data_IF_465008332237
#
_entry.id   IF_465008332237
#
_cell.length_a   1.000
_cell.length_b   1.000
_cell.length_c   1.000
_cell.angle_alpha   90.00
_cell.angle_beta   90.00
_cell.angle_gamma   90.00
#
_symmetry.space_group_name_H-M   'P 1'
#
loop_
_entity.id
_entity.type
_entity.pdbx_description
1 polymer ?
#
# COMPACT_ATOMS: atom_id res chain seq x y z
N UNK A 1 19.45 42.23 3.23
CA UNK A 1 18.30 42.09 4.22
C UNK A 1 16.66 42.01 2.90
N UNK A 2 17.28 42.79 1.45
CA UNK A 2 15.98 43.39 0.41
C UNK A 2 16.01 41.50 -0.34
N UNK A 3 17.32 41.38 -0.45
CA UNK A 3 17.81 40.27 -1.51
C UNK A 3 17.16 38.76 -0.75
N UNK A 4 17.05 38.45 0.71
CA UNK A 4 16.65 37.70 1.10
C UNK A 4 15.13 37.33 1.22
N UNK A 5 14.20 38.26 1.59
CA UNK A 5 13.00 38.94 1.26
C UNK A 5 12.72 38.66 -0.09
N UNK A 6 12.91 38.98 -0.97
CA UNK A 6 12.84 38.69 -2.27
C UNK A 6 12.82 37.21 -2.63
N UNK A 7 14.20 36.31 -2.34
CA UNK A 7 13.93 35.09 -2.34
C UNK A 7 12.86 34.09 -1.28
N UNK A 8 12.64 34.33 -0.55
CA UNK A 8 11.31 33.93 0.18
C UNK A 8 9.95 34.07 -0.12
N UNK A 9 10.01 35.08 -1.14
CA UNK A 9 8.74 35.23 -1.69
C UNK A 9 8.85 34.69 -3.36
N UNK A 10 9.79 34.49 -3.90
CA UNK A 10 9.75 33.92 -5.08
C UNK A 10 9.59 32.07 -4.73
N UNK A 11 10.13 31.47 -3.54
CA UNK A 11 9.76 29.92 -3.29
C UNK A 11 8.30 29.78 -2.91
N UNK A 12 8.05 30.90 -1.89
CA UNK A 12 6.60 30.80 -1.56
C UNK A 12 5.55 30.74 -3.06
N UNK A 13 5.75 31.85 -3.75
CA UNK A 13 5.06 31.34 -4.79
C UNK A 13 5.36 30.21 -6.13
N UNK A 14 6.49 29.89 -6.18
CA UNK A 14 7.10 28.51 -6.42
C UNK A 14 6.45 26.91 -5.74
N UNK A 15 6.42 27.51 -4.78
CA UNK A 15 5.73 25.63 -3.48
C UNK A 15 4.36 26.28 -4.09
N UNK A 16 3.71 27.70 -4.30
CA UNK A 16 2.05 27.57 -4.51
C UNK A 16 1.56 27.22 -5.57
N UNK A 17 2.77 27.47 -7.03
CA UNK A 17 2.12 26.66 -8.23
C UNK A 17 2.76 25.12 -8.27
N UNK A 18 3.48 24.54 -8.14
CA UNK A 18 3.53 23.15 -7.24
C UNK A 18 2.46 22.74 -6.89
N UNK A 19 2.25 22.99 -5.86
CA UNK A 19 0.51 22.71 -4.96
C UNK A 19 -0.39 22.76 -5.69
N UNK A 20 -0.58 23.67 -6.40
CA UNK A 20 -1.51 23.87 -7.49
C UNK A 20 -1.61 22.44 -8.71
N UNK A 21 -0.50 22.47 -9.49
CA UNK A 21 -0.10 21.76 -10.11
C UNK A 21 -0.49 20.32 -9.69
N UNK A 22 0.38 19.62 -8.37
CA UNK A 22 -0.10 18.76 -8.11
C UNK A 22 -1.37 18.01 -7.92
N UNK A 23 -2.45 18.80 -7.21
CA UNK A 23 -3.57 18.73 -7.03
C UNK A 23 -4.49 18.88 -7.89
N UNK A 24 -4.44 19.17 -9.44
CA UNK A 24 -4.90 19.31 -10.56
C UNK A 24 -5.15 17.47 -11.10
N UNK A 25 -3.76 16.95 -10.74
CA UNK A 25 -3.64 15.74 -11.18
C UNK A 25 -3.74 14.60 -10.37
N UNK A 26 -4.91 14.85 -9.46
CA UNK A 26 -5.73 14.24 -7.92
C UNK A 26 -6.92 13.77 -8.60
N UNK A 27 -7.26 12.75 -8.29
CA UNK A 27 -8.71 12.10 -8.39
C UNK A 27 -9.38 12.48 -7.13
N UNK A 28 -8.58 13.38 -6.36
CA UNK A 28 -9.36 14.36 -5.05
C UNK A 28 -9.09 15.58 -5.15
N UNK A 29 -9.01 16.17 -6.22
CA UNK A 29 -8.82 17.51 -7.00
C UNK A 29 -9.61 18.58 -6.27
N UNK A 30 -10.75 18.30 -6.21
CA UNK A 30 -11.68 19.09 -5.50
C UNK A 30 -11.46 18.97 -3.81
N UNK A 31 -11.69 18.04 -2.84
CA UNK A 31 -11.42 17.94 -1.54
C UNK A 31 -9.65 18.24 -1.26
N UNK A 32 -9.04 18.48 -1.92
CA UNK A 32 -7.38 18.68 -1.72
C UNK A 32 -8.00 20.16 -1.86
N UNK A 33 -8.45 21.06 -2.73
CA UNK A 33 -8.56 22.19 -2.93
C UNK A 33 -9.20 23.27 -1.86
N UNK A 34 -10.41 21.96 -1.04
CA UNK A 34 -11.02 22.89 -0.11
C UNK A 34 -10.22 21.94 1.20
N UNK A 35 -8.99 21.77 1.91
CA UNK A 35 -8.12 21.53 2.71
C UNK A 35 -8.16 23.04 3.39
N UNK A 36 -7.89 23.16 4.32
CA UNK A 36 -7.63 24.45 5.33
C UNK A 36 -6.22 25.25 4.70
N UNK A 37 -6.43 26.45 4.80
CA UNK A 37 -5.41 26.92 4.11
C UNK A 37 -3.99 26.78 4.62
N UNK A 38 -4.26 27.07 5.97
CA UNK A 38 -2.74 26.61 7.04
C UNK A 38 -2.66 25.44 7.35
N UNK A 39 -3.04 24.34 6.61
CA UNK A 39 -2.60 23.13 7.03
C UNK A 39 -1.24 22.65 6.78
N UNK A 40 -1.11 23.26 5.63
CA UNK A 40 0.05 22.95 5.28
C UNK A 40 1.32 23.11 6.00
N UNK A 41 1.21 24.71 6.14
CA UNK A 41 2.04 25.16 7.58
C UNK A 41 2.01 24.64 8.43
N UNK A 42 0.85 24.31 9.27
CA UNK A 42 0.67 23.76 10.65
C UNK A 42 1.59 22.58 10.75
N UNK A 43 1.39 21.37 9.45
CA UNK A 43 1.61 20.05 9.11
C UNK A 43 3.14 20.36 9.12
N UNK A 44 3.80 21.34 8.58
CA UNK A 44 5.62 21.13 8.31
C UNK A 44 6.05 22.13 9.56
N UNK A 45 5.00 22.37 10.85
CA UNK A 45 5.80 22.39 11.78
C UNK A 45 5.36 21.83 13.02
N UNK A 46 4.62 21.23 12.87
CA UNK A 46 4.15 19.82 14.03
C UNK A 46 4.94 18.43 13.67
N UNK A 47 4.11 18.17 12.32
CA UNK A 47 4.59 17.04 11.74
C UNK A 47 5.80 16.05 12.15
N UNK A 48 7.13 16.95 12.52
CA UNK A 48 8.01 16.46 12.82
C UNK A 48 8.51 16.01 14.26
N UNK A 49 7.95 16.60 15.04
CA UNK A 49 7.80 16.65 16.41
C UNK A 49 7.11 14.67 17.02
N UNK A 50 5.65 14.42 16.14
CA UNK A 50 5.74 12.81 16.49
C UNK A 50 6.74 11.71 14.86
N UNK A 51 6.52 12.44 13.92
CA UNK A 51 7.16 11.35 13.13
C UNK A 51 8.50 11.65 12.65
N UNK A 52 9.63 11.87 13.29
CA UNK A 52 10.69 12.01 13.17
C UNK A 52 11.45 11.44 12.01
N UNK A 53 12.13 12.65 11.15
CA UNK A 53 12.48 12.90 10.08
C UNK A 53 11.45 12.98 8.72
N UNK A 54 10.66 12.93 8.85
CA UNK A 54 9.48 13.20 7.57
C UNK A 54 9.98 14.57 7.02
N UNK A 55 9.50 13.76 5.51
CA UNK A 55 9.85 15.70 4.84
C UNK A 55 8.71 16.28 4.84
N UNK A 56 9.52 17.70 5.26
CA UNK A 56 8.61 18.64 5.29
C UNK A 56 8.25 19.61 3.90
N UNK A 57 8.43 18.67 2.59
CA UNK A 57 7.89 19.33 1.11
C UNK A 57 6.60 19.18 0.81
N UNK A 58 6.08 20.38 -0.48
CA UNK A 58 4.70 20.57 -0.37
C UNK A 58 4.32 18.82 -1.39
N UNK A 59 5.41 18.27 -1.90
CA UNK A 59 4.71 17.40 -2.44
C UNK A 59 4.61 15.78 -1.34
N UNK A 60 5.36 15.79 -0.97
CA UNK A 60 5.27 14.50 0.20
C UNK A 60 3.71 15.16 1.19
N UNK A 61 3.49 16.04 1.22
CA UNK A 61 2.62 16.89 1.85
C UNK A 61 1.01 16.43 1.21
N UNK A 62 0.98 16.72 -0.28
CA UNK A 62 -0.24 16.56 -0.83
C UNK A 62 -0.37 14.72 -1.41
N UNK A 63 0.63 14.67 -1.43
CA UNK A 63 0.71 13.08 -1.81
C UNK A 63 0.03 12.08 -0.42
N UNK A 64 0.33 12.74 1.11
CA UNK A 64 -0.17 12.12 2.01
C UNK A 64 -1.19 12.44 2.44
N UNK A 65 -2.16 13.60 1.74
CA UNK A 65 -2.92 14.56 1.90
C UNK A 65 -3.88 13.25 1.38
N UNK A 66 -3.67 13.30 -0.16
CA UNK A 66 -4.70 12.35 -1.31
C UNK A 66 -4.58 11.33 -0.67
N UNK A 67 -3.99 10.16 0.53
CA UNK A 67 -3.99 9.10 0.50
C UNK A 67 -4.78 9.27 1.72
N UNK A 68 -4.88 10.26 2.64
CA UNK A 68 -6.19 10.75 3.69
C UNK A 68 -7.38 10.74 2.70
N UNK A 69 -7.42 11.01 1.58
CA UNK A 69 -8.83 11.42 1.42
C UNK A 69 -8.88 9.97 0.67
N UNK A 70 -8.30 9.26 -0.18
CA UNK A 70 -8.50 8.03 -0.45
C UNK A 70 -9.15 6.87 0.43
N UNK A 71 -8.60 7.01 1.88
CA UNK A 71 -9.06 6.43 3.08
C UNK A 71 -10.26 7.32 3.82
N UNK A 72 -10.71 8.47 3.79
CA UNK A 72 -12.20 8.97 3.94
C UNK A 72 -13.46 8.05 3.17
N UNK A 73 -12.98 7.95 1.51
CA UNK A 73 -13.59 7.84 0.64
C UNK A 73 -13.60 6.21 0.87
N UNK A 74 -12.96 5.33 1.38
CA UNK A 74 -12.98 3.85 1.64
C UNK A 74 -13.87 4.00 2.83
N UNK A 75 -13.61 4.16 3.83
CA UNK A 75 -14.48 4.51 4.83
C UNK A 75 -16.32 4.94 4.72
N UNK A 76 -16.31 5.78 3.46
CA UNK A 76 -17.37 5.96 3.13
C UNK A 76 -18.36 4.92 2.53
N UNK A 77 -17.23 4.21 1.65
CA UNK A 77 -17.67 2.64 0.51
C UNK A 77 -18.23 1.73 1.75
N UNK A 78 -17.17 1.84 2.93
CA UNK A 78 -17.52 0.35 3.71
C UNK A 78 -18.48 0.63 4.94
N UNK A 79 -19.31 -0.48 5.36
CA UNK A 79 -20.06 -0.54 6.22
C UNK A 79 -19.16 -1.78 7.50
N UNK A 80 -17.86 -2.13 7.16
CA UNK A 80 -16.61 -2.22 8.33
C UNK A 80 -15.92 -1.77 8.76
N UNK A 81 -15.43 -1.71 9.85
CA UNK A 81 -14.39 -0.87 10.25
C UNK A 81 -12.99 -0.96 9.10
N UNK A 82 -12.39 0.61 9.16
CA UNK A 82 -11.39 0.71 8.25
C UNK A 82 -10.09 0.76 8.92
N UNK A 83 -9.26 -0.08 8.89
CA UNK A 83 -7.94 0.89 9.22
C UNK A 83 -7.02 1.50 8.25
N UNK A 84 -6.05 2.42 9.18
CA UNK A 84 -5.47 3.54 7.96
C UNK A 84 -4.17 3.16 7.70
N UNK A 85 -3.25 2.91 6.86
CA UNK A 85 -2.28 1.72 7.02
C UNK A 85 -0.47 2.26 6.39
N UNK A 86 -1.35 3.97 6.43
CA UNK A 86 -0.20 4.55 5.59
C UNK A 86 -0.03 5.75 6.85
N UNK A 87 1.58 5.74 7.78
CA UNK A 87 1.64 7.05 8.77
C UNK A 87 1.93 8.15 7.47
N UNK A 88 2.32 7.93 6.48
CA UNK A 88 2.28 9.70 5.54
C UNK A 88 0.87 10.12 5.50
N UNK A 89 -0.33 9.32 5.60
CA UNK A 89 -1.50 10.04 5.83
C UNK A 89 -2.09 10.13 6.97
N UNK A 90 -1.52 9.73 7.78
CA UNK A 90 -1.70 9.98 9.27
C UNK A 90 -1.62 10.68 9.72
N UNK A 91 -0.17 11.72 9.59
CA UNK A 91 0.78 12.58 9.77
C UNK A 91 -0.51 14.28 9.46
N UNK A 92 -0.84 13.34 7.88
CA UNK A 92 -1.51 14.90 7.81
C UNK A 92 -3.19 14.64 8.80
N UNK A 93 -3.43 13.98 9.17
CA UNK A 93 -4.89 14.13 9.53
C UNK A 93 -4.34 14.32 11.33
N UNK A 94 -3.51 14.20 12.32
CA UNK A 94 -3.20 14.57 13.18
C UNK A 94 -2.78 15.69 12.82
N UNK A 95 -2.06 16.52 12.27
CA UNK A 95 -1.89 17.48 12.01
C UNK A 95 -2.71 18.41 11.44
N UNK A 96 -3.96 17.81 11.18
CA UNK A 96 -5.49 18.52 10.34
C UNK A 96 -6.46 18.64 12.21
N UNK A 97 -6.68 17.59 12.83
CA UNK A 97 -6.59 17.62 14.57
C UNK A 97 -6.11 18.23 15.30
N UNK A 98 -5.15 18.69 15.34
CA UNK A 98 -4.40 19.74 16.14
C UNK A 98 -4.18 21.23 15.56
N UNK A 99 -4.58 21.13 14.81
CA UNK A 99 -5.30 22.51 13.84
C UNK A 99 -5.63 23.74 14.95
N UNK A 100 -5.10 25.16 15.21
CA UNK A 100 -5.99 25.74 16.13
C UNK A 100 -6.91 26.08 15.60
N UNK A 101 -8.47 26.69 16.49
CA UNK A 101 -9.96 26.76 15.75
C UNK A 101 -9.39 28.38 15.30
N UNK A 102 -8.73 29.28 15.27
CA UNK A 102 -8.26 30.10 15.25
C UNK A 102 -8.46 29.91 13.62
N UNK A 103 -7.54 29.10 12.69
CA UNK A 103 -6.89 28.93 11.44
C UNK A 103 -8.05 28.01 10.77
N UNK A 104 -8.92 27.03 11.63
CA UNK A 104 -10.00 26.33 10.91
C UNK A 104 -11.53 27.40 10.94
N UNK A 105 -11.15 28.36 10.02
CA UNK A 105 -11.86 29.78 9.24
C UNK A 105 -13.35 28.92 8.96
N UNK A 106 -13.43 28.09 8.80
CA UNK A 106 -14.26 26.85 8.05
C UNK A 106 -14.71 25.50 8.22
N UNK A 107 -13.54 24.63 8.78
CA UNK A 107 -13.95 23.36 8.45
C UNK A 107 -13.21 22.78 9.42
N UNK A 108 -13.72 22.05 10.45
CA UNK A 108 -13.42 20.51 11.42
C UNK A 108 -12.79 19.50 10.37
N UNK A 109 -12.56 18.47 10.86
CA UNK A 109 -12.47 17.46 9.82
C UNK A 109 -13.93 16.74 9.80
N UNK A 110 -14.65 16.53 10.68
CA UNK A 110 -16.10 16.17 10.63
C UNK A 110 -17.03 16.62 10.12
N UNK A 111 -16.50 17.87 9.83
CA UNK A 111 -17.60 19.22 8.82
C UNK A 111 -17.00 18.84 7.50
N UNK A 112 -15.59 18.75 7.84
CA UNK A 112 -15.05 18.20 5.73
C UNK A 112 -15.48 17.06 5.68
N UNK A 113 -15.83 15.64 6.16
CA UNK A 113 -15.75 14.15 5.69
C UNK A 113 -17.50 14.40 6.18
N UNK A 114 -18.32 15.32 6.82
CA UNK A 114 -19.59 15.14 6.20
C UNK A 114 -19.96 15.91 4.95
N UNK A 115 -19.27 17.07 4.74
CA UNK A 115 -19.44 17.46 3.05
C UNK A 115 -19.13 16.72 2.06
N UNK A 116 -17.79 16.00 1.96
CA UNK A 116 -17.17 15.42 1.36
C UNK A 116 -17.44 13.96 0.55
N UNK A 117 -17.85 13.38 2.20
CA UNK A 117 -17.61 11.87 2.08
C UNK A 117 -19.49 11.56 2.83
N UNK A 118 -20.09 12.42 2.99
CA UNK A 118 -21.54 12.34 3.74
C UNK A 118 -21.54 11.51 5.57
N UNK A 119 -20.44 11.08 5.80
CA UNK A 119 -20.25 11.11 7.21
C UNK A 119 -19.22 11.37 8.09
N UNK A 120 -19.68 11.59 9.18
CA UNK A 120 -18.36 11.74 10.22
C UNK A 120 -17.39 10.50 10.19
N UNK A 121 -16.06 11.02 10.16
CA UNK A 121 -15.32 9.60 10.22
C UNK A 121 -14.33 10.04 11.53
N UNK A 122 -14.51 9.53 13.05
CA UNK A 122 -13.61 9.62 13.78
C UNK A 122 -12.21 8.92 13.77
N UNK A 123 -11.28 9.73 14.27
CA UNK A 123 -10.10 9.46 14.60
C UNK A 123 -10.01 8.32 15.89
N UNK A 124 -9.87 6.46 15.24
CA UNK A 124 -9.19 6.01 16.41
C UNK A 124 -7.74 5.67 16.38
N UNK A 125 -7.01 6.03 17.26
CA UNK A 125 -5.46 5.72 17.86
C UNK A 125 -5.37 4.14 17.55
N UNK A 126 -4.58 3.68 17.22
CA UNK A 126 -3.97 2.61 17.11
C UNK A 126 -4.22 1.01 18.07
N UNK A 127 -3.82 2.04 19.82
CA UNK A 127 -4.03 1.54 20.57
C UNK A 127 -5.78 0.96 21.11
N UNK A 128 -6.37 1.51 20.83
CA UNK A 128 -7.56 1.12 20.99
C UNK A 128 -8.24 0.42 20.16
N UNK A 129 -7.38 0.57 18.67
CA UNK A 129 -8.11 -0.91 17.79
C UNK A 129 -7.62 -2.26 18.25
N UNK A 130 -5.93 -2.02 18.73
CA UNK A 130 -5.46 -3.40 19.55
C UNK A 130 -5.82 -4.10 18.48
N UNK A 131 -6.63 -5.94 18.95
CA UNK A 131 -6.98 -6.40 18.75
C UNK A 131 -7.34 -6.89 17.19
N UNK A 132 -8.48 -5.81 16.62
CA UNK A 132 -8.97 -5.73 15.88
C UNK A 132 -8.47 -4.71 14.65
N UNK A 133 -7.09 -4.19 14.63
CA UNK A 133 -6.56 -3.70 13.53
C UNK A 133 -5.90 -4.40 12.43
N UNK A 134 -6.25 -6.01 12.90
CA UNK A 134 -5.76 -6.69 11.36
C UNK A 134 -6.92 -6.62 11.04
N UNK A 135 -7.69 -6.83 10.98
CA UNK A 135 -9.31 -7.03 10.69
C UNK A 135 -9.91 -5.97 9.67
N UNK A 136 -9.60 -4.37 10.54
CA UNK A 136 -9.53 -3.02 9.88
C UNK A 136 -8.72 -3.04 8.67
N UNK A 137 -7.17 -3.23 8.59
CA UNK A 137 -6.82 -3.39 7.97
C UNK A 137 -6.79 -4.18 6.15
N UNK A 138 -7.53 -4.94 6.83
CA UNK A 138 -7.88 -6.29 5.64
C UNK A 138 -9.40 -5.72 5.45
N UNK A 139 -10.08 -5.22 5.80
CA UNK A 139 -11.05 -4.37 5.61
C UNK A 139 -11.09 -3.47 4.33
N UNK A 140 -10.28 -2.47 5.05
CA UNK A 140 -9.73 -1.50 3.99
C UNK A 140 -8.85 -2.11 2.52
N UNK A 141 -8.31 -3.36 2.70
CA UNK A 141 -7.71 -3.66 1.62
C UNK A 141 -8.94 -3.80 0.47
N UNK A 142 -9.57 -4.71 0.97
CA UNK A 142 -10.82 -5.48 0.41
C UNK A 142 -11.71 -4.36 -0.43
N UNK A 143 -11.22 -3.33 0.24
CA UNK A 143 -12.63 -2.04 -0.53
C UNK A 143 -11.63 -1.28 -1.22
N UNK A 144 -10.52 -0.74 -0.96
CA UNK A 144 -9.59 -0.59 -2.02
C UNK A 144 -9.20 -1.01 -3.14
N UNK A 145 -9.67 -2.51 -3.31
CA UNK A 145 -9.55 -2.77 -4.33
C UNK A 145 -10.49 -3.05 -5.24
N UNK A 146 -11.87 -3.18 -4.51
CA UNK A 146 -12.94 -2.81 -5.22
C UNK A 146 -13.78 -1.69 -5.48
N UNK A 147 -12.88 -0.50 -5.16
CA UNK A 147 -12.70 1.12 -5.70
C UNK A 147 -12.06 1.24 -6.77
N UNK A 148 -10.81 0.22 -6.71
CA UNK A 148 -10.04 -0.02 -8.05
C UNK A 148 -10.44 -0.63 -8.87
N UNK A 149 -11.77 -0.90 -9.19
CA UNK A 149 -12.35 -2.67 -10.16
C UNK A 149 -11.43 -3.63 -10.04
N UNK A 150 -10.46 -3.67 -9.49
CA UNK A 150 -10.16 -5.25 -8.96
C UNK A 150 -11.05 -5.88 -8.04
N UNK A 151 -10.35 -7.40 -8.54
CA UNK A 151 -10.77 -8.51 -7.69
C UNK A 151 -10.64 -8.23 -6.35
N UNK A 152 -11.63 -8.67 -5.06
CA UNK A 152 -11.09 -8.49 -3.48
C UNK A 152 -10.14 -9.32 -3.57
N UNK A 153 -9.71 -10.41 -3.58
CA UNK A 153 -8.64 -11.11 -3.21
C UNK A 153 -7.62 -11.52 -5.03
N UNK A 154 -7.26 -9.98 -5.39
CA UNK A 154 -6.50 -10.23 -6.62
C UNK A 154 -5.31 -10.05 -5.76
N UNK A 155 -3.85 -9.81 -6.29
CA UNK A 155 -2.47 -9.50 -5.85
C UNK A 155 -2.42 -8.62 -5.78
N UNK A 156 -3.01 -7.65 -6.67
CA UNK A 156 -3.17 -6.01 -6.22
C UNK A 156 -3.20 -4.96 -5.15
N UNK A 157 -1.50 -4.71 -4.62
CA UNK A 157 -1.55 -3.32 -3.68
C UNK A 157 -2.34 -2.10 -4.04
N UNK A 158 -3.33 -1.81 -3.32
CA UNK A 158 -3.56 -0.35 -3.26
C UNK A 158 -2.59 0.76 -2.66
N UNK A 159 -2.63 2.05 -3.85
CA UNK A 159 -1.87 2.77 -3.75
C UNK A 159 -1.94 3.35 -2.40
N UNK A 160 -3.28 3.58 -1.28
CA UNK A 160 -2.91 3.74 -0.18
C UNK A 160 -1.87 3.07 1.11
N UNK A 161 -1.71 1.55 0.41
CA UNK A 161 -1.45 0.79 1.12
C UNK A 161 0.76 0.58 0.86
N UNK A 162 0.82 1.23 -0.47
CA UNK A 162 2.38 1.37 -0.92
C UNK A 162 2.39 2.89 -0.80
N UNK A 163 1.70 3.83 -0.04
CA UNK A 163 2.15 5.37 -0.05
C UNK A 163 3.33 5.56 0.85
N UNK A 164 3.45 4.89 1.68
CA UNK A 164 4.26 5.12 3.12
C UNK A 164 6.12 4.74 2.35
N UNK A 165 5.93 3.58 1.04
CA UNK A 165 6.72 3.10 0.65
C UNK A 165 7.15 4.20 -0.71
N UNK A 166 6.63 4.35 -1.26
CA UNK A 166 6.62 5.87 -2.16
C UNK A 166 7.35 6.85 -1.83
N UNK A 167 6.55 7.30 -0.94
CA UNK A 167 7.07 8.40 -0.49
C UNK A 167 8.58 8.32 0.64
N UNK A 168 8.95 6.96 0.85
CA UNK A 168 9.76 6.91 1.86
C UNK A 168 9.70 7.52 3.45
N UNK A 169 8.44 7.30 3.82
CA UNK A 169 7.98 7.48 4.90
C UNK A 169 9.38 7.22 6.09
N UNK A 170 9.63 7.81 6.92
CA UNK A 170 10.43 7.37 7.70
C UNK A 170 9.69 6.95 9.08
N UNK A 171 10.19 5.37 9.29
CA UNK A 171 9.71 4.79 10.23
C UNK A 171 8.56 4.45 9.81
N UNK A 172 7.71 4.28 8.43
CA UNK A 172 6.14 4.02 8.01
C UNK A 172 6.35 2.34 7.50
N UNK A 173 5.50 1.91 7.06
CA UNK A 173 5.18 0.71 6.94
C UNK A 173 5.44 0.45 5.16
N UNK A 174 5.81 -0.67 4.67
CA UNK A 174 6.33 -0.89 3.27
C UNK A 174 5.39 -2.21 3.23
N UNK A 175 4.11 -2.25 2.55
CA UNK A 175 3.15 -3.12 2.32
C UNK A 175 3.86 -3.10 0.96
N UNK A 176 3.93 -4.81 0.43
CA UNK A 176 3.74 -5.39 -0.80
C UNK A 176 3.23 -6.72 -1.13
N UNK A 177 3.01 -7.13 -2.49
CA UNK A 177 2.83 -8.37 -2.71
C UNK A 177 3.69 -9.09 -2.97
N UNK A 178 3.64 -10.16 -2.14
CA UNK A 178 4.71 -11.71 -2.32
C UNK A 178 4.04 -13.05 -2.80
N UNK A 179 4.03 -13.00 -4.06
CA UNK A 179 3.17 -13.88 -5.10
C UNK A 179 1.48 -13.19 -4.98
N UNK A 180 0.99 -14.19 -4.02
CA UNK A 180 -0.52 -13.59 -3.37
C UNK A 180 -0.56 -13.14 -2.66
N UNK A 181 0.22 -13.08 -1.44
CA UNK A 181 0.03 -12.71 -0.19
C UNK A 181 0.75 -11.01 -0.18
N UNK A 182 -0.23 -11.04 0.82
CA UNK A 182 0.01 -9.31 1.21
C UNK A 182 1.14 -9.67 2.87
N UNK A 183 2.42 -8.95 2.14
CA UNK A 183 3.51 -8.91 3.12
C UNK A 183 3.46 -7.33 3.55
N UNK A 184 4.38 -7.32 4.77
CA UNK A 184 4.51 -5.79 5.03
C UNK A 184 5.87 -5.95 6.06
N UNK A 185 6.74 -4.78 5.80
CA UNK A 185 7.81 -4.77 7.09
C UNK A 185 7.93 -3.29 6.92
N UNK A 186 8.50 -3.17 8.50
CA UNK A 186 8.96 -1.94 9.34
C UNK A 186 9.79 -0.86 7.78
N UNK A 187 9.80 0.13 8.21
CA UNK A 187 10.75 1.36 7.31
C UNK A 187 12.18 1.69 8.23
N UNK A 188 12.53 1.73 8.30
CA UNK A 188 13.91 2.43 8.38
C UNK A 188 13.84 4.25 8.43
N UNK A 189 14.39 4.77 9.67
CA UNK A 189 14.45 6.52 9.43
C UNK A 189 15.08 7.18 7.97
N UNK A 190 15.44 5.92 6.98
CA UNK A 190 15.97 6.59 5.62
C UNK A 190 15.15 6.26 4.75
N UNK A 191 13.32 6.02 5.23
CA UNK A 191 12.60 5.30 4.33
C UNK A 191 12.72 3.74 3.36
N UNK A 192 13.91 3.09 4.11
CA UNK A 192 13.98 1.81 2.96
C UNK A 192 13.25 0.57 4.60
N UNK A 193 13.00 -0.85 3.78
CA UNK A 193 12.24 -1.48 4.49
C UNK A 193 13.36 -2.10 5.35
N UNK A 194 12.92 -2.44 6.21
CA UNK A 194 13.97 -2.64 7.64
C UNK A 194 13.56 -4.42 8.41
N UNK A 195 14.01 -5.02 8.58
CA UNK A 195 13.42 -5.98 9.70
C UNK A 195 13.17 -6.94 8.94
N UNK A 196 12.45 -7.81 9.76
CA UNK A 196 11.62 -8.79 9.14
C UNK A 196 10.30 -8.54 8.36
N UNK A 197 10.19 -9.78 7.67
CA UNK A 197 8.65 -9.46 6.70
C UNK A 197 7.76 -9.88 6.94
N UNK A 198 6.65 -9.35 7.89
CA UNK A 198 5.54 -10.60 8.37
C UNK A 198 4.47 -10.26 7.36
N UNK A 199 3.75 -11.35 7.58
CA UNK A 199 2.67 -12.15 6.40
C UNK A 199 1.13 -11.67 7.65
N UNK A 200 0.49 -11.12 7.81
CA UNK A 200 -0.77 -11.18 8.46
C UNK A 200 -1.59 -12.23 8.36
N UNK A 201 -1.97 -13.22 8.75
CA UNK A 201 -2.91 -14.15 9.01
C UNK A 201 -4.31 -13.47 8.62
N UNK A 202 -5.00 -11.99 8.92
CA UNK A 202 -6.23 -11.42 8.47
C UNK A 202 -5.94 -11.05 6.66
N UNK A 203 -4.78 -11.51 6.30
CA UNK A 203 -5.29 -10.78 4.90
C UNK A 203 -5.59 -12.29 4.06
N UNK A 204 -4.77 -13.36 4.91
CA UNK A 204 -5.43 -14.69 4.23
C UNK A 204 -7.03 -15.04 3.97
N UNK A 205 -6.95 -16.00 2.40
CA UNK A 205 -8.44 -15.97 2.01
C UNK A 205 -9.87 -16.77 2.96
N UNK A 206 -8.85 -17.74 3.64
CA UNK A 206 -9.69 -18.49 4.67
C UNK A 206 -9.90 -17.43 5.79
N UNK A 207 -9.38 -16.80 6.67
CA UNK A 207 -9.41 -16.02 7.90
C UNK A 207 -10.43 -14.65 7.14
N UNK A 208 -10.13 -14.06 5.95
CA UNK A 208 -11.10 -13.33 5.67
C UNK A 208 -12.62 -13.84 5.60
N UNK A 209 -12.88 -15.24 5.29
CA UNK A 209 -14.34 -16.10 4.86
C UNK A 209 -14.67 -16.20 6.49
N UNK A 210 -13.50 -16.83 7.26
CA UNK A 210 -14.19 -16.63 9.03
C UNK A 210 -14.27 -15.44 9.71
N UNK A 211 -13.91 -14.10 9.37
CA UNK A 211 -14.11 -12.76 9.60
C UNK A 211 -15.49 -12.67 8.81
N UNK A 212 -16.20 -13.22 8.26
CA UNK A 212 -17.32 -12.56 7.09
C UNK A 212 -16.84 -11.64 6.19
N UNK A 213 -15.86 -11.02 6.10
CA UNK A 213 -15.37 -10.09 5.17
C UNK A 213 -15.50 -10.82 3.61
N UNK A 214 -15.64 -11.67 2.99
CA UNK A 214 -15.66 -12.53 1.97
C UNK A 214 -17.01 -13.47 2.20
N UNK A 215 -16.99 -13.92 1.13
CA UNK A 215 -18.43 -15.19 0.72
C UNK A 215 -17.68 -16.28 0.50
N UNK A 216 -18.43 -17.45 0.55
CA UNK A 216 -17.96 -18.76 0.09
C UNK A 216 -17.69 -19.16 -1.21
N UNK A 217 -18.72 -18.26 -2.09
CA UNK A 217 -18.61 -18.32 -3.18
C UNK A 217 -17.29 -17.60 -3.95
N UNK A 218 -17.19 -16.71 -3.25
CA UNK A 218 -16.09 -15.73 -3.72
C UNK A 218 -14.62 -16.22 -3.93
N UNK A 219 -14.67 -17.19 -2.22
CA UNK A 219 -13.58 -18.04 -2.00
C UNK A 219 -13.20 -19.00 -2.86
N UNK A 220 -14.14 -19.90 -3.16
CA UNK A 220 -14.21 -20.80 -4.73
C UNK A 220 -14.10 -20.10 -5.70
N UNK A 221 -14.13 -19.24 -6.48
CA UNK A 221 -14.03 -18.38 -7.83
C UNK A 221 -12.42 -18.25 -7.89
N UNK A 222 -12.04 -18.06 -6.37
CA UNK A 222 -10.62 -17.27 -6.60
C UNK A 222 -9.78 -18.48 -6.41
N UNK A 223 -9.80 -19.83 -6.15
CA UNK A 223 -9.60 -21.12 -5.81
C UNK A 223 -9.77 -21.56 -6.98
N UNK A 224 -10.53 -21.82 -7.81
CA UNK A 224 -10.60 -22.44 -9.32
C UNK A 224 -10.01 -21.41 -10.43
N UNK A 225 -9.55 -20.16 -10.39
CA UNK A 225 -8.70 -19.46 -10.59
C UNK A 225 -6.84 -19.43 -10.43
N UNK A 226 -6.54 -19.39 -9.18
CA UNK A 226 -6.07 -19.94 -8.91
C UNK A 226 -5.32 -21.41 -9.84
N UNK A 227 -6.15 -21.85 -10.12
CA UNK A 227 -5.81 -23.47 -10.22
C UNK A 227 -5.48 -23.39 -12.06
N UNK A 228 -6.41 -22.75 -12.11
CA UNK A 228 -6.67 -22.51 -13.78
C UNK A 228 -5.42 -21.89 -13.99
N UNK A 229 -4.53 -20.99 -13.48
CA UNK A 229 -3.70 -20.49 -13.62
C UNK A 229 -1.95 -21.10 -13.32
N UNK A 230 -2.11 -21.97 -12.39
CA UNK A 230 -1.44 -23.20 -12.35
C UNK A 230 -0.81 -23.48 -13.44
N UNK A 231 -2.19 -24.24 -14.03
CA UNK A 231 -2.55 -25.55 -15.20
C UNK A 231 -1.75 -24.64 -16.28
N UNK A 232 -1.34 -23.45 -16.43
CA UNK A 232 -1.61 -22.60 -17.93
C UNK A 232 -0.13 -23.03 -17.29
N UNK A 233 0.59 -22.76 -16.18
CA UNK A 233 1.87 -22.62 -16.34
C UNK A 233 2.78 -23.72 -16.27
N UNK A 234 2.24 -25.31 -15.67
CA UNK A 234 2.81 -26.41 -15.99
C UNK A 234 2.96 -26.92 -17.43
N UNK A 235 2.01 -26.44 -18.53
CA UNK A 235 2.02 -27.04 -19.21
C UNK A 235 3.12 -26.41 -20.54
N UNK A 236 5.17 -26.45 -19.98
CA UNK A 236 5.73 -26.09 -21.33
C UNK A 236 6.75 -27.16 -20.87
N UNK A 237 6.46 -28.03 -20.69
CA UNK A 237 7.36 -28.87 -20.62
C UNK A 237 7.21 -29.87 -21.77
N UNK A 238 7.96 -29.57 -22.71
CA UNK A 238 7.71 -30.06 -24.26
C UNK A 238 7.65 -32.01 -24.26
N UNK A 239 6.67 -31.98 -24.92
CA UNK A 239 6.65 -33.77 -25.22
C UNK A 239 7.26 -33.37 -27.19
N UNK A 240 8.06 -33.09 -27.23
CA UNK A 240 8.90 -33.72 -28.46
C UNK A 240 9.63 -35.11 -28.18
N UNK A 241 8.91 -36.20 -27.87
CA UNK A 241 9.13 -37.25 -28.49
C UNK A 241 8.56 -38.00 -29.78
N UNK A 242 9.66 -37.30 -30.82
CA UNK A 242 9.41 -37.80 -32.32
C UNK A 242 10.25 -39.41 -32.13
N UNK A 243 9.04 -40.07 -32.62
CA UNK A 243 9.30 -41.73 -32.84
C UNK A 243 9.56 -41.43 -34.19
N UNK A 244 11.38 -42.32 -34.24
CA UNK A 244 11.86 -42.37 -35.27
C UNK A 244 12.11 -44.25 -35.15
N UNK A 245 11.63 -44.92 -36.11
CA UNK A 245 12.14 -46.54 -35.85
C UNK A 245 12.86 -46.29 -36.62
N UNK A 246 14.42 -46.89 -36.81
CA UNK A 246 15.26 -47.53 -37.74
C UNK A 246 16.02 -48.65 -37.42
N UNK A 247 15.86 -49.62 -37.72
CA UNK A 247 16.89 -50.60 -37.55
C UNK A 247 17.88 -50.64 -37.20
N UNK A 248 18.43 -51.69 -37.11
CA UNK A 248 19.57 -51.74 -36.34
C UNK A 248 21.05 -52.12 -37.44
N UNK A 249 22.21 -51.64 -36.77
CA UNK A 249 23.25 -52.52 -37.08
C UNK A 249 24.72 -52.41 -36.00
N UNK A 250 25.17 -53.34 -36.30
CA UNK A 250 26.53 -53.95 -35.27
C UNK A 250 27.69 -52.81 -35.58
N UNK A 251 28.44 -52.86 -34.89
CA UNK A 251 29.45 -52.73 -34.91
C UNK A 251 30.13 -51.84 -33.57
N UNK A 252 31.37 -52.25 -32.96
CA UNK A 252 32.33 -52.56 -32.02
C UNK A 252 33.40 -51.41 -31.53
N UNK A 253 33.45 -51.02 -30.20
CA UNK A 253 35.09 -50.44 -29.42
C UNK A 253 34.71 -49.04 -29.31
N UNK A 254 35.23 -49.06 -27.74
CA UNK A 254 36.03 -47.70 -28.13
C UNK A 254 35.98 -47.47 -26.31
N UNK A 255 36.51 -47.45 -25.24
CA UNK A 255 36.79 -46.97 -24.24
C UNK A 255 36.43 -45.56 -23.41
N UNK A 256 36.06 -45.00 -22.49
CA UNK A 256 36.85 -44.40 -21.58
C UNK A 256 36.74 -43.29 -20.88
N UNK A 257 36.33 -42.87 -20.13
CA UNK A 257 36.34 -41.42 -18.97
C UNK A 257 35.32 -40.74 -18.88
N UNK A 258 34.91 -40.48 -17.74
CA UNK A 258 35.27 -40.15 -16.63
C UNK A 258 34.24 -38.90 -16.78
N UNK A 259 33.32 -38.54 -15.84
CA UNK A 259 32.70 -37.11 -15.19
C UNK A 259 31.50 -37.15 -14.55
N UNK A 260 31.74 -37.06 -12.95
CA UNK A 260 31.50 -36.81 -12.10
C UNK A 260 30.40 -35.56 -11.69
N UNK A 261 29.17 -35.99 -11.69
CA UNK A 261 28.26 -35.18 -11.57
C UNK A 261 27.61 -35.34 -9.97
N UNK A 262 27.88 -34.60 -9.24
CA UNK A 262 28.08 -34.34 -7.85
C UNK A 262 26.70 -33.68 -7.55
N UNK A 263 25.44 -34.55 -6.79
CA UNK A 263 24.44 -34.46 -6.50
C UNK A 263 24.33 -33.72 -4.55
N UNK A 264 24.15 -32.71 -4.45
CA UNK A 264 24.25 -32.00 -3.25
C UNK A 264 22.87 -31.46 -2.94
N UNK A 265 22.47 -32.53 -2.31
CA UNK A 265 20.94 -32.44 -1.58
C UNK A 265 21.24 -32.10 -0.17
N UNK A 266 21.28 -30.60 0.41
CA UNK A 266 21.19 -30.73 2.06
C UNK A 266 19.75 -29.89 2.39
N UNK A 267 19.11 -31.01 2.59
CA UNK A 267 18.45 -30.46 4.09
C UNK A 267 18.74 -30.31 5.11
N UNK A 268 18.28 -29.38 5.78
CA UNK A 268 18.40 -28.82 7.39
C UNK A 268 17.32 -28.34 8.17
N UNK A 269 16.19 -29.34 8.90
CA UNK A 269 15.57 -28.78 9.75
C UNK A 269 15.68 -28.59 10.73
N UNK A 270 15.65 -27.28 11.62
CA UNK A 270 15.55 -26.99 13.00
C UNK A 270 15.04 -25.82 12.81
#
# INVERSE_FOLDING_TARGET
MVFQKIYTRMDAVLQQKRFQHLIRRSMYRHQLSELPSGLLSHWQRTAKNEFTGIPSDVFFFIQAAEGLMMFFDCIRRSEQACGLPSKAADSVWHAWLSLPQSDLKAQTVDGFCRQHFGREIPHIEAKQMASDMGVALASTLLQLRQIAGKDRLSNFAPDLFTLDRRLKMPRGYSYQMQGERLAWQHMSLLGKGSGATFYPSSFEPAQLLALGLITTPMLELHQRRQAQQAAQQGGSCGSSGGIQTSSCDAGSDGCADGGSCGSGCGGGCS
#
